data_IF_314781622161
#
_entry.id   IF_314781622161
#
_cell.length_a   1.000
_cell.length_b   1.000
_cell.length_c   1.000
_cell.angle_alpha   90.00
_cell.angle_beta   90.00
_cell.angle_gamma   90.00
#
_symmetry.space_group_name_H-M   'P 1'
#
loop_
_entity.id
_entity.type
_entity.pdbx_description
1 polymer ?
#
# COMPACT_ATOMS: atom_id res chain seq x y z
N UNK A 1 5.53 -54.79 -21.57
CA UNK A 1 6.41 -54.58 -22.04
C UNK A 1 5.92 -52.67 -22.13
N UNK A 2 6.55 -51.92 -20.82
CA UNK A 2 6.25 -50.66 -20.66
C UNK A 2 6.73 -50.12 -21.49
N UNK A 3 6.39 -48.78 -22.18
CA UNK A 3 7.01 -47.30 -22.53
C UNK A 3 5.99 -46.37 -22.04
N UNK A 4 6.56 -45.52 -20.91
CA UNK A 4 6.13 -44.57 -20.25
C UNK A 4 6.89 -43.53 -21.59
N UNK A 5 5.56 -42.53 -21.99
CA UNK A 5 6.01 -40.88 -22.58
C UNK A 5 5.72 -40.20 -21.48
N UNK A 6 7.23 -39.96 -21.07
CA UNK A 6 7.43 -38.72 -19.73
C UNK A 6 8.52 -37.48 -20.78
N UNK A 7 8.48 -36.28 -21.16
CA UNK A 7 9.16 -35.40 -21.02
C UNK A 7 8.34 -34.39 -22.40
N UNK A 8 9.11 -33.08 -21.48
CA UNK A 8 9.63 -32.22 -21.16
C UNK A 8 8.71 -31.04 -21.17
N UNK A 9 8.39 -30.18 -20.24
CA UNK A 9 7.88 -29.07 -19.33
C UNK A 9 9.34 -27.97 -18.99
N UNK A 10 9.97 -27.37 -20.51
CA UNK A 10 11.31 -26.77 -20.27
C UNK A 10 11.13 -26.13 -19.36
N UNK A 11 12.14 -25.72 -17.97
CA UNK A 11 11.91 -24.99 -17.10
C UNK A 11 12.18 -23.47 -17.36
N UNK A 12 11.16 -22.74 -17.58
CA UNK A 12 11.10 -21.23 -16.93
C UNK A 12 11.67 -21.11 -15.71
N UNK A 13 13.15 -20.40 -16.26
CA UNK A 13 14.13 -19.84 -14.97
C UNK A 13 13.51 -18.85 -14.22
N UNK A 14 13.21 -19.31 -12.78
CA UNK A 14 12.96 -18.67 -11.41
C UNK A 14 13.83 -17.51 -11.24
N UNK A 15 14.63 -17.53 -11.68
CA UNK A 15 15.63 -16.29 -11.23
C UNK A 15 15.61 -14.90 -11.04
N UNK A 16 15.14 -14.00 -10.19
CA UNK A 16 14.84 -13.05 -9.91
C UNK A 16 16.04 -12.03 -10.63
N UNK A 17 15.36 -11.76 -11.87
CA UNK A 17 16.14 -10.13 -12.37
C UNK A 17 16.47 -9.31 -11.72
N UNK A 18 17.24 -8.55 -10.98
CA UNK A 18 17.18 -7.09 -10.29
C UNK A 18 17.39 -6.13 -10.74
N UNK A 19 17.29 -6.43 -12.34
CA UNK A 19 16.88 -5.40 -13.07
C UNK A 19 15.44 -5.15 -13.37
N UNK A 20 14.52 -6.27 -13.36
CA UNK A 20 13.06 -6.20 -13.91
C UNK A 20 12.39 -5.32 -13.02
N UNK A 21 12.01 -3.84 -13.03
CA UNK A 21 11.21 -2.96 -12.82
C UNK A 21 10.12 -3.30 -12.64
N UNK A 22 9.34 -4.37 -13.32
CA UNK A 22 8.23 -4.74 -12.91
C UNK A 22 7.68 -6.15 -12.05
N UNK A 23 7.08 -5.76 -11.04
CA UNK A 23 6.86 -6.97 -9.81
C UNK A 23 6.78 -8.15 -10.44
N UNK A 24 6.94 -9.43 -10.03
CA UNK A 24 6.90 -10.22 -10.50
C UNK A 24 5.86 -11.19 -10.87
N UNK A 25 5.40 -11.94 -11.78
CA UNK A 25 4.14 -12.42 -11.66
C UNK A 25 3.28 -13.10 -10.80
N UNK A 26 4.35 -13.31 -9.19
CA UNK A 26 3.83 -14.19 -8.69
C UNK A 26 3.98 -12.70 -7.57
N UNK A 27 4.07 -11.80 -7.26
CA UNK A 27 4.26 -10.60 -6.65
C UNK A 27 2.22 -9.98 -7.21
N UNK A 28 2.42 -9.85 -8.35
CA UNK A 28 1.56 -9.36 -9.12
C UNK A 28 -0.05 -10.45 -8.73
N UNK A 29 -0.09 -11.78 -8.19
CA UNK A 29 -0.86 -13.29 -7.97
C UNK A 29 -1.03 -12.71 -6.65
N UNK A 30 0.20 -12.70 -5.98
CA UNK A 30 -0.17 -12.58 -4.14
C UNK A 30 -1.08 -11.02 -3.88
N UNK A 31 -1.12 -9.87 -4.66
CA UNK A 31 -1.48 -8.78 -4.72
C UNK A 31 -3.14 -9.34 -4.97
N UNK A 32 -2.87 -9.50 -6.09
CA UNK A 32 -4.43 -9.80 -6.99
C UNK A 32 -5.50 -10.96 -6.03
N UNK A 33 -4.61 -11.45 -4.89
CA UNK A 33 -5.65 -12.69 -4.11
C UNK A 33 -5.56 -11.56 -2.67
N UNK A 34 -5.04 -10.67 -2.20
CA UNK A 34 -4.74 -9.69 -1.16
C UNK A 34 -6.26 -9.53 -1.53
N UNK A 35 -7.04 -8.37 0.02
CA UNK A 35 -7.98 -8.06 0.64
C UNK A 35 -8.08 -6.61 -0.39
N UNK A 36 -9.46 -6.61 -1.46
CA UNK A 36 -9.79 -6.17 -2.21
C UNK A 36 -10.48 -4.69 -1.72
N UNK A 37 -11.01 -3.27 -2.46
CA UNK A 37 -11.87 -2.54 -2.45
C UNK A 37 -13.52 -3.59 -2.20
N UNK A 38 -13.84 -2.45 -0.69
CA UNK A 38 -15.09 -3.34 -0.11
C UNK A 38 -14.79 -4.06 0.61
N UNK A 39 -13.84 -4.77 0.76
CA UNK A 39 -13.60 -5.58 2.07
C UNK A 39 -13.12 -4.84 3.43
N UNK A 40 -12.87 -5.79 4.54
CA UNK A 40 -13.13 -4.95 5.80
C UNK A 40 -11.29 -4.87 5.43
N UNK A 41 -10.80 -4.00 6.29
CA UNK A 41 -8.96 -3.82 6.21
C UNK A 41 -9.10 -4.68 7.19
N UNK A 42 -7.35 -5.49 6.65
CA UNK A 42 -7.25 -6.43 7.72
C UNK A 42 -6.48 -6.10 8.98
N UNK A 43 -7.07 -6.62 10.31
CA UNK A 43 -6.43 -6.08 11.61
C UNK A 43 -4.59 -6.90 12.08
N UNK A 44 -4.22 -5.80 12.43
CA UNK A 44 -2.44 -6.53 12.76
C UNK A 44 -1.54 -5.84 13.66
N UNK A 45 -1.48 -6.47 14.82
CA UNK A 45 -0.93 -6.02 15.82
C UNK A 45 0.40 -5.50 15.23
N UNK A 46 0.65 -4.05 15.95
CA UNK A 46 1.92 -3.17 15.64
C UNK A 46 2.92 -3.65 16.46
N UNK A 47 3.98 -2.72 16.23
CA UNK A 47 5.52 -3.37 16.87
C UNK A 47 5.29 -2.23 18.17
N UNK A 48 4.06 -1.14 18.48
CA UNK A 48 4.13 -0.44 19.59
C UNK A 48 2.71 -0.94 20.26
N UNK A 49 2.35 -2.09 20.47
CA UNK A 49 1.45 -2.84 21.01
C UNK A 49 0.01 -2.63 20.58
N UNK A 50 -0.47 -1.26 19.68
CA UNK A 50 -1.28 -1.26 19.04
C UNK A 50 -2.05 -2.25 17.77
N UNK A 51 -2.89 -2.17 17.68
CA UNK A 51 -3.41 -2.77 16.64
C UNK A 51 -3.99 -1.68 15.33
N UNK A 52 -3.83 -2.02 14.12
CA UNK A 52 -3.91 -1.09 12.96
C UNK A 52 -5.40 -1.04 13.18
N UNK A 53 -6.51 -1.74 13.46
CA UNK A 53 -7.89 -1.03 13.54
C UNK A 53 -7.90 -0.04 14.74
N UNK A 54 -7.16 -0.21 15.63
CA UNK A 54 -7.61 0.83 17.08
C UNK A 54 -7.09 2.24 16.41
N UNK A 55 -6.12 2.23 15.49
CA UNK A 55 -5.61 3.44 14.69
C UNK A 55 -6.52 4.12 13.69
N UNK A 56 -7.42 3.39 13.08
CA UNK A 56 -8.57 3.64 12.26
C UNK A 56 -9.46 4.30 13.13
N UNK A 57 -9.79 4.03 14.74
CA UNK A 57 -10.97 4.60 15.12
C UNK A 57 -10.64 5.41 15.84
N UNK A 58 -9.42 6.11 15.92
CA UNK A 58 -9.02 7.80 16.84
C UNK A 58 -8.86 8.47 15.71
N UNK A 59 -9.34 8.56 14.30
CA UNK A 59 -9.63 9.01 13.33
C UNK A 59 -11.05 9.41 12.57
N UNK A 60 -11.41 10.63 12.06
CA UNK A 60 -12.88 10.26 11.18
C UNK A 60 -12.39 10.59 9.46
N UNK A 61 -10.76 10.63 9.53
CA UNK A 61 -10.36 10.94 8.45
C UNK A 61 -10.26 9.24 7.75
N UNK A 62 -10.21 9.27 6.64
CA UNK A 62 -9.27 8.03 5.69
C UNK A 62 -8.11 7.79 5.99
N UNK A 63 -7.19 6.47 5.62
CA UNK A 63 -6.19 5.83 5.94
C UNK A 63 -5.25 5.60 5.04
N UNK A 64 -4.53 5.90 4.42
CA UNK A 64 -3.29 5.55 3.60
C UNK A 64 -2.57 4.97 3.37
N UNK A 65 -2.03 4.11 3.66
CA UNK A 65 -1.13 3.33 3.89
C UNK A 65 -0.55 3.17 2.85
N UNK A 66 1.02 3.11 2.69
CA UNK A 66 2.11 3.02 1.69
C UNK A 66 3.30 2.26 1.98
N UNK A 67 3.21 0.98 1.15
CA UNK A 67 4.02 -0.13 1.11
C UNK A 67 5.00 0.55 0.41
N UNK A 68 6.42 0.10 0.93
CA UNK A 68 7.72 0.25 -0.04
C UNK A 68 7.93 -1.35 -0.55
N UNK A 69 7.26 -2.13 -0.79
CA UNK A 69 7.62 -3.43 -1.05
C UNK A 69 8.72 -4.60 -0.42
N UNK A 70 9.30 -5.20 -0.57
CA UNK A 70 10.24 -5.96 0.06
C UNK A 70 11.44 -6.07 -0.97
N UNK A 71 11.49 -5.21 -1.77
CA UNK A 71 12.55 -4.87 -3.19
C UNK A 71 12.55 -3.48 -2.94
N UNK A 72 14.02 -2.78 -1.75
CA UNK A 72 14.14 -1.41 -1.73
C UNK A 72 14.76 -0.88 -3.40
N UNK A 73 13.54 -0.37 -4.20
CA UNK A 73 14.28 0.12 -5.73
C UNK A 73 14.23 1.69 -4.93
N UNK A 74 15.22 2.72 -5.14
CA UNK A 74 15.20 4.22 -5.07
C UNK A 74 13.84 4.96 -5.73
N UNK A 75 13.56 4.27 -7.12
CA UNK A 75 12.13 4.79 -7.84
C UNK A 75 11.39 4.44 -7.01
N UNK A 76 10.80 3.53 -6.76
CA UNK A 76 9.35 3.23 -5.98
C UNK A 76 9.11 3.61 -4.75
N UNK A 77 10.74 3.87 -4.42
CA UNK A 77 10.11 4.50 -2.83
C UNK A 77 10.24 6.39 -3.26
N UNK A 78 10.83 6.78 -4.38
CA UNK A 78 10.46 8.29 -4.58
C UNK A 78 9.25 8.50 -5.23
N UNK A 79 8.82 7.84 -5.75
CA UNK A 79 6.99 7.89 -5.84
C UNK A 79 5.99 7.70 -5.14
N UNK A 80 6.62 7.06 -3.65
CA UNK A 80 5.53 6.98 -2.34
C UNK A 80 5.93 8.67 -1.68
N UNK A 81 7.20 8.77 -2.01
CA UNK A 81 6.74 10.09 -0.72
C UNK A 81 6.54 11.15 -1.90
N UNK A 82 6.48 10.98 -2.84
CA UNK A 82 5.52 11.98 -4.34
C UNK A 82 3.72 12.48 -3.53
N UNK A 83 3.73 10.97 -3.79
CA UNK A 83 2.53 10.51 -3.27
C UNK A 83 1.77 11.37 -2.08
N UNK A 84 3.09 10.73 -0.94
CA UNK A 84 2.58 11.13 0.64
C UNK A 84 2.55 12.81 0.81
N UNK A 85 3.31 13.46 -0.27
CA UNK A 85 3.33 15.12 0.00
C UNK A 85 2.11 15.74 -0.84
N UNK A 86 1.82 14.92 -1.80
CA UNK A 86 0.74 15.41 -2.53
C UNK A 86 -0.66 15.53 -1.45
N UNK A 87 -0.74 14.23 -1.36
CA UNK A 87 -1.88 13.79 0.07
C UNK A 87 -2.03 14.57 0.79
N UNK A 88 -0.81 14.68 1.37
CA UNK A 88 -0.86 15.95 3.04
C UNK A 88 -0.99 17.28 2.48
N UNK A 89 -0.58 17.47 1.59
CA UNK A 89 -1.04 18.91 0.93
C UNK A 89 -2.33 18.78 0.71
N UNK A 90 -2.66 18.45 -0.08
CA UNK A 90 -4.47 18.64 -0.52
C UNK A 90 -5.62 18.31 0.56
N UNK A 91 -5.24 16.68 0.88
CA UNK A 91 -6.48 16.93 2.10
C UNK A 91 -5.92 16.24 3.41
N UNK A 92 -5.06 16.96 4.22
CA UNK A 92 -4.56 16.93 5.38
C UNK A 92 -5.40 16.68 6.61
N UNK A 93 -6.28 16.95 6.22
CA UNK A 93 -7.57 17.02 7.43
C UNK A 93 -8.80 15.64 7.22
N UNK A 94 -8.44 15.21 5.88
CA UNK A 94 -9.74 14.08 5.41
C UNK A 94 -8.73 12.87 5.50
N UNK A 95 -7.52 12.70 5.66
CA UNK A 95 -6.51 11.88 4.98
C UNK A 95 -5.64 11.67 5.81
N UNK A 96 -5.25 10.33 6.99
CA UNK A 96 -3.86 10.34 7.60
C UNK A 96 -3.20 9.33 6.90
N UNK A 97 -1.51 9.77 6.33
CA UNK A 97 -1.14 9.05 5.49
C UNK A 97 0.13 7.95 6.47
N UNK A 98 0.18 7.14 6.53
CA UNK A 98 1.48 6.36 7.08
C UNK A 98 2.15 5.23 6.00
N UNK A 99 3.29 5.49 5.91
CA UNK A 99 4.62 4.44 5.63
C UNK A 99 4.56 3.18 6.23
N UNK A 100 4.97 2.16 5.92
CA UNK A 100 4.54 0.89 6.38
C UNK A 100 5.94 0.85 5.50
N UNK A 101 7.32 0.06 6.36
CA UNK A 101 8.52 -0.17 6.33
C UNK A 101 9.12 -1.07 7.34
N UNK A 102 9.83 -1.99 6.76
CA UNK A 102 10.66 -3.59 7.48
C UNK A 102 11.55 -3.08 7.97
N UNK A 103 11.94 -1.70 8.08
CA UNK A 103 13.44 -1.37 9.34
C UNK A 103 13.21 0.21 9.01
N UNK A 104 13.52 0.80 10.08
CA UNK A 104 13.79 2.32 10.65
C UNK A 104 14.84 2.83 9.48
N UNK A 105 13.72 3.67 8.39
CA UNK A 105 14.92 4.61 7.63
C UNK A 105 15.02 5.32 8.43
N UNK A 106 16.54 6.45 8.10
CA UNK A 106 17.07 7.61 9.04
C UNK A 106 16.34 8.51 8.52
N UNK A 107 16.21 9.31 9.76
CA UNK A 107 15.53 9.88 10.31
C UNK A 107 15.45 11.13 9.25
N UNK A 108 13.78 11.00 8.35
CA UNK A 108 13.75 12.07 7.28
C UNK A 108 12.87 12.96 7.85
N UNK A 109 13.73 14.68 7.62
CA UNK A 109 13.10 15.69 8.45
C UNK A 109 11.69 15.92 7.62
N UNK A 110 11.21 15.70 6.61
CA UNK A 110 9.83 15.59 5.93
C UNK A 110 8.73 14.55 6.66
N UNK A 111 8.88 13.30 7.00
CA UNK A 111 8.06 12.71 7.52
C UNK A 111 7.24 13.21 8.84
N UNK A 112 6.25 13.43 9.34
CA UNK A 112 5.92 13.90 10.49
C UNK A 112 5.72 12.67 11.77
N UNK A 113 5.58 12.75 12.63
CA UNK A 113 6.27 11.90 14.14
C UNK A 113 4.88 10.79 13.93
N UNK A 114 4.89 9.54 14.06
CA UNK A 114 3.91 8.98 14.17
C UNK A 114 3.83 8.15 12.54
N UNK A 115 4.00 9.15 11.46
CA UNK A 115 3.36 8.60 9.95
C UNK A 115 4.02 7.42 9.43
N UNK A 116 4.79 6.76 9.85
CA UNK A 116 5.65 5.65 9.74
C UNK A 116 5.04 4.35 10.71
N UNK A 117 4.90 3.16 10.07
CA UNK A 117 4.20 2.19 10.79
C UNK A 117 5.33 0.92 10.39
N UNK A 118 6.55 0.49 11.26
CA UNK A 118 7.66 -0.52 11.36
C UNK A 118 7.00 -1.66 11.36
N UNK A 119 7.10 -2.46 10.45
CA UNK A 119 6.52 -4.08 10.28
C UNK A 119 8.05 -5.14 9.71
N UNK A 120 8.87 -5.10 11.09
CA UNK A 120 9.59 -5.72 10.98
C UNK A 120 9.77 -7.62 10.59
N UNK A 121 8.58 -7.92 11.05
CA UNK A 121 7.73 -9.53 10.87
C UNK A 121 6.88 -9.57 9.69
N UNK A 122 7.05 -8.52 9.14
CA UNK A 122 6.29 -8.36 7.40
C UNK A 122 4.52 -8.77 7.90
N UNK A 123 4.27 -8.56 8.53
CA UNK A 123 2.62 -9.00 9.17
C UNK A 123 1.76 -8.11 8.62
N UNK A 124 1.98 -6.92 8.73
CA UNK A 124 1.37 -5.84 7.26
C UNK A 124 1.38 -6.50 5.99
N UNK A 125 2.95 -6.04 5.20
CA UNK A 125 2.70 -6.72 3.93
C UNK A 125 2.45 -8.26 3.49
N UNK A 126 2.61 -8.88 4.45
CA UNK A 126 1.72 -10.52 4.31
C UNK A 126 0.45 -10.20 4.03
N UNK A 127 -0.91 -9.94 5.17
CA UNK A 127 -1.69 -9.39 5.25
C UNK A 127 -2.18 -9.23 4.08
N UNK A 128 -1.37 -7.54 3.43
CA UNK A 128 -1.73 -6.87 2.65
C UNK A 128 -1.28 -7.37 1.08
N UNK A 129 -0.74 -8.19 1.30
CA UNK A 129 -0.20 -9.10 -0.05
C UNK A 129 1.13 -7.76 -0.69
N UNK A 130 1.48 -7.18 0.02
CA UNK A 130 2.18 -6.15 -0.42
C UNK A 130 3.92 -6.40 -1.03
N UNK A 131 3.82 -7.40 -1.36
CA UNK A 131 5.40 -7.73 -1.64
C UNK A 131 5.89 -6.66 -2.53
N UNK A 132 5.82 -6.12 -3.34
CA UNK A 132 6.03 -4.98 -4.03
C UNK A 132 5.47 -3.50 -3.91
N UNK A 133 5.97 -2.16 -4.40
CA UNK A 133 5.36 -1.22 -3.89
C UNK A 133 3.72 -0.80 -4.40
N UNK A 134 2.79 -1.08 -3.34
CA UNK A 134 1.35 -0.81 -3.49
C UNK A 134 1.28 0.48 -2.41
N UNK A 135 -0.44 1.26 -2.23
CA UNK A 135 -1.14 1.45 -1.43
C UNK A 135 -2.29 1.03 -1.32
N UNK A 136 -3.15 1.17 0.11
CA UNK A 136 -4.80 0.91 -0.15
C UNK A 136 -4.67 2.07 0.92
N UNK A 137 -5.58 2.92 0.49
CA UNK A 137 -6.94 3.75 1.22
C UNK A 137 -7.67 3.23 1.85
N UNK A 138 -8.15 3.24 3.18
CA UNK A 138 -8.87 2.60 4.16
C UNK A 138 -9.69 3.57 4.32
N UNK A 139 -11.51 3.58 4.32
CA UNK A 139 -12.07 4.55 4.97
C UNK A 139 -12.17 4.54 6.33
N UNK A 140 -12.88 5.68 6.84
CA UNK A 140 -13.21 6.10 8.34
C UNK A 140 -14.10 4.43 9.12
N UNK A 141 -14.61 3.85 8.42
CA UNK A 141 -15.06 2.73 9.15
C UNK A 141 -14.36 1.16 8.69
N UNK A 142 -13.10 1.79 8.27
CA UNK A 142 -12.11 0.27 8.37
C UNK A 142 -12.28 -0.81 7.11
N UNK A 143 -13.50 -0.38 6.55
CA UNK A 143 -13.19 -0.76 4.62
C UNK A 143 -12.09 -0.52 4.04
N UNK A 144 -11.83 -1.36 2.69
CA UNK A 144 -10.96 -0.92 1.41
C UNK A 144 -11.65 -0.17 0.92
N UNK A 145 -11.30 0.97 0.89
CA UNK A 145 -11.30 2.47 -0.24
C UNK A 145 -11.21 2.08 -1.61
N UNK A 146 -9.95 2.30 -1.71
CA UNK A 146 -8.69 1.95 -3.16
C UNK A 146 -7.78 1.04 -2.57
N UNK A 147 -7.39 0.59 -3.92
CA UNK A 147 -5.74 -0.43 -3.52
C UNK A 147 -5.15 -0.29 -5.04
N UNK A 148 -3.83 0.12 -5.31
CA UNK A 148 -3.35 -0.25 -6.42
C UNK A 148 -1.65 -0.63 -6.20
N UNK A 149 -1.33 -1.76 -7.33
CA UNK A 149 0.05 -2.32 -7.36
C UNK A 149 0.52 -1.85 -9.27
N UNK A 150 1.33 -1.02 -9.70
CA UNK A 150 2.54 -0.32 -8.29
C UNK A 150 1.52 0.66 -8.10
N UNK A 151 1.88 1.17 -6.88
CA UNK A 151 1.64 2.55 -6.26
C UNK A 151 1.07 3.70 -7.11
N UNK A 152 -0.12 3.54 -7.85
CA UNK A 152 -0.44 4.72 -8.85
C UNK A 152 -0.75 6.10 -8.62
N UNK A 153 -0.18 7.32 -8.49
CA UNK A 153 -0.49 8.56 -8.13
C UNK A 153 -1.77 9.13 -9.03
N UNK A 154 -1.56 9.11 -10.32
CA UNK A 154 -2.67 9.28 -11.11
C UNK A 154 -4.10 8.80 -10.60
N UNK A 155 -4.07 7.98 -10.70
CA UNK A 155 -4.95 6.87 -10.11
C UNK A 155 -5.65 7.40 -8.94
N UNK A 156 -4.89 6.97 -8.18
CA UNK A 156 -4.74 7.61 -6.41
C UNK A 156 -5.72 9.05 -6.11
N UNK A 157 -4.95 10.10 -7.52
CA UNK A 157 -5.55 11.62 -7.25
C UNK A 157 -6.88 11.20 -7.72
N UNK A 158 -7.47 10.72 -8.92
CA UNK A 158 -8.30 10.81 -9.91
C UNK A 158 -9.46 10.26 -8.67
N UNK A 159 -9.33 8.82 -8.15
CA UNK A 159 -10.02 8.49 -7.11
C UNK A 159 -10.69 9.68 -5.56
N UNK A 160 -9.19 10.06 -5.55
CA UNK A 160 -9.63 11.08 -4.53
C UNK A 160 -10.40 12.36 -4.56
N UNK A 161 -10.13 12.63 -5.74
CA UNK A 161 -10.97 13.83 -6.24
C UNK A 161 -12.51 13.40 -6.38
N UNK A 162 -12.60 11.99 -7.02
CA UNK A 162 -13.83 11.55 -6.67
C UNK A 162 -14.81 11.98 -5.69
N UNK A 163 -14.19 11.30 -5.08
CA UNK A 163 -15.38 11.15 -3.52
C UNK A 163 -14.76 12.43 -2.46
N UNK A 164 -13.66 13.46 -3.05
CA UNK A 164 -14.08 14.62 -1.74
C UNK A 164 -14.52 15.96 -2.66
N UNK A 165 -14.89 15.83 -4.13
CA UNK A 165 -14.79 16.96 -4.55
C UNK A 165 -16.67 17.84 -4.18
N UNK A 166 -17.33 16.72 -3.74
CA UNK A 166 -18.22 16.87 -3.18
C UNK A 166 -18.81 18.22 -2.04
N UNK A 167 -17.19 17.84 -1.06
CA UNK A 167 -16.96 18.80 -0.04
C UNK A 167 -16.98 20.37 -0.60
N UNK A 168 -16.08 20.50 -1.72
CA UNK A 168 -15.44 21.74 -1.97
C UNK A 168 -16.57 23.07 -2.97
N UNK A 169 -17.84 22.03 -3.39
CA UNK A 169 -18.81 22.69 -4.00
C UNK A 169 -20.09 23.19 -3.07
N UNK A 170 -20.15 22.71 -1.56
CA UNK A 170 -21.06 23.21 -0.33
C UNK A 170 -20.29 24.16 0.39
N UNK A 171 -18.91 23.97 0.13
CA UNK A 171 -18.48 25.20 1.00
C UNK A 171 -18.48 26.84 0.16
N UNK A 172 -18.50 26.59 -1.20
CA UNK A 172 -17.87 27.80 -2.05
C UNK A 172 -19.75 28.49 -2.29
N UNK A 173 -20.58 27.36 -1.65
CA UNK A 173 -21.91 27.96 -1.56
C UNK A 173 -23.02 28.76 -0.43
N UNK A 174 -22.17 28.81 0.20
CA UNK A 174 -22.50 29.27 1.84
C UNK A 174 -22.11 30.75 2.03
#
# INVERSE_FOLDING_TARGET
MFVSDRGTLLGKSLFHNPESEAASLLDMHRFANAPQAGDRAPDVLLSNGRTLFELFCQTTSHVLLLFDGTSLTNVGYDNLIEIAKVVRKQWLNQIKVYGVVLAPTAPRPETEPGSVLLDPEKHLHMRYGAIAECLYLIRPDGYIGFRSQPADREVLLNYLNSIFSVHQMLEEAA
#
